data_IF_075704745928
#
_entry.id   IF_075704745928
#
_cell.length_a   1.000
_cell.length_b   1.000
_cell.length_c   1.000
_cell.angle_alpha   90.00
_cell.angle_beta   90.00
_cell.angle_gamma   90.00
#
_symmetry.space_group_name_H-M   'P 1'
#
loop_
_entity.id
_entity.type
_entity.pdbx_description
1 polymer ?
#
# COMPACT_ATOMS: atom_id res chain seq x y z
N UNK A 1 16.33 1.79 -11.86
CA UNK A 1 16.48 1.33 -10.67
C UNK A 1 15.87 1.45 -9.58
N UNK A 2 14.81 2.56 -9.72
CA UNK A 2 13.72 3.02 -8.72
C UNK A 2 12.67 1.84 -8.67
N UNK A 3 12.57 1.22 -10.41
CA UNK A 3 10.86 0.69 -10.27
C UNK A 3 11.15 -0.75 -9.50
N UNK A 4 11.89 -1.46 -8.96
CA UNK A 4 12.34 -2.35 -7.97
C UNK A 4 12.23 -1.96 -6.43
N UNK A 5 12.46 -0.74 -6.46
CA UNK A 5 12.07 -0.62 -4.65
C UNK A 5 10.89 -0.13 -4.46
N UNK A 6 10.37 1.03 -5.31
CA UNK A 6 8.77 1.45 -5.73
C UNK A 6 7.73 0.13 -5.46
N UNK A 7 8.22 -1.02 -6.70
CA UNK A 7 7.78 -2.08 -6.66
C UNK A 7 7.39 -3.26 -5.20
N UNK A 8 8.33 -3.68 -4.24
CA UNK A 8 8.44 -3.57 -3.37
C UNK A 8 7.76 -3.06 -1.85
N UNK A 9 8.28 -1.83 -2.05
CA UNK A 9 7.18 -0.98 -0.98
C UNK A 9 5.55 -0.84 -1.21
N UNK A 10 5.14 -0.65 -2.80
CA UNK A 10 3.93 -0.74 -3.33
C UNK A 10 3.13 -2.12 -2.70
N UNK A 11 4.05 -3.35 -2.89
CA UNK A 11 3.61 -4.63 -2.34
C UNK A 11 3.38 -5.02 -1.10
N UNK A 12 4.64 -4.06 -0.15
CA UNK A 12 5.00 -4.76 1.08
C UNK A 12 3.86 -3.82 2.55
N UNK A 13 3.86 -2.30 1.67
CA UNK A 13 2.30 -1.40 1.89
C UNK A 13 0.89 -2.08 1.89
N UNK A 14 0.82 -2.89 0.45
CA UNK A 14 -0.28 -3.45 0.75
C UNK A 14 -0.72 -4.60 1.76
N UNK A 15 0.24 -5.35 2.37
CA UNK A 15 0.21 -6.68 2.52
C UNK A 15 0.14 -5.72 4.13
N UNK A 16 0.48 -4.66 4.95
CA UNK A 16 0.19 -4.25 6.03
C UNK A 16 -1.25 -3.78 6.27
N UNK A 17 -1.73 -3.08 4.86
CA UNK A 17 -2.95 -2.45 4.91
C UNK A 17 -3.97 -4.03 5.17
N UNK A 18 -3.72 -4.87 4.67
CA UNK A 18 -4.62 -5.84 4.40
C UNK A 18 -4.71 -6.69 6.23
N UNK A 19 -3.16 -6.67 6.77
CA UNK A 19 -3.35 -7.47 7.66
C UNK A 19 -3.69 -5.98 9.23
N UNK A 20 -3.66 -5.11 8.85
CA UNK A 20 -4.17 -3.84 10.09
C UNK A 20 -4.89 -4.01 9.75
N UNK A 21 -6.19 -4.29 8.93
CA UNK A 21 -7.51 -4.33 8.77
C UNK A 21 -7.96 -5.76 9.46
N UNK A 22 -7.41 -6.60 9.10
CA UNK A 22 -7.69 -8.22 9.50
C UNK A 22 -7.45 -8.02 10.78
N UNK A 23 -6.77 -7.44 11.07
CA UNK A 23 -6.32 -7.55 12.84
C UNK A 23 -6.87 -6.35 13.81
N UNK A 24 -7.57 -5.28 13.05
CA UNK A 24 -8.60 -4.51 13.77
C UNK A 24 -7.30 -3.14 13.88
N UNK A 25 -6.12 -3.33 13.88
CA UNK A 25 -5.02 -2.44 13.72
C UNK A 25 -4.85 -0.89 12.92
N UNK A 26 -5.43 0.03 13.25
CA UNK A 26 -5.95 1.01 12.41
C UNK A 26 -4.53 1.97 11.80
N UNK A 27 -3.71 1.83 12.74
CA UNK A 27 -2.33 2.61 13.11
C UNK A 27 -1.63 1.86 11.54
N UNK A 28 -1.27 0.25 11.69
CA UNK A 28 -1.00 -0.58 10.75
C UNK A 28 -1.36 -0.33 9.22
N UNK A 29 -2.88 -0.32 8.83
CA UNK A 29 -3.51 -0.32 8.23
C UNK A 29 -2.99 1.23 7.14
N UNK A 30 -2.76 2.30 8.18
CA UNK A 30 -3.05 3.69 7.45
C UNK A 30 -1.65 3.46 7.33
N UNK A 31 -0.26 2.85 8.36
CA UNK A 31 1.15 3.05 7.90
C UNK A 31 1.57 1.95 6.40
N UNK A 32 0.65 1.08 6.27
CA UNK A 32 0.63 -0.09 4.78
C UNK A 32 -0.12 0.96 3.86
N UNK A 33 -1.07 1.55 3.79
CA UNK A 33 -1.51 2.48 2.74
C UNK A 33 -0.95 3.69 2.69
N UNK A 34 0.07 4.11 3.39
CA UNK A 34 1.23 5.49 2.90
C UNK A 34 2.43 4.78 2.32
N UNK A 35 2.74 3.57 2.75
CA UNK A 35 3.78 3.11 2.38
C UNK A 35 3.88 1.96 0.80
N UNK A 36 2.25 2.14 0.56
CA UNK A 36 1.80 1.36 -0.48
C UNK A 36 1.98 2.83 -1.78
N UNK A 37 1.29 3.72 -1.43
CA UNK A 37 1.60 4.96 -2.06
C UNK A 37 2.67 5.80 -2.14
N UNK A 38 4.06 5.62 -1.59
CA UNK A 38 5.10 6.36 -1.56
C UNK A 38 5.56 5.02 -2.74
N UNK A 39 5.80 4.08 -2.54
CA UNK A 39 6.16 3.05 -3.76
C UNK A 39 5.44 3.01 -5.24
N UNK A 40 3.94 3.59 -5.16
CA UNK A 40 3.75 3.76 -6.31
C UNK A 40 4.13 5.26 -7.03
N UNK A 41 4.02 6.25 -5.73
CA UNK A 41 4.80 8.16 -6.60
C UNK A 41 6.33 7.52 -6.39
N UNK A 42 7.36 6.77 -6.21
CA UNK A 42 8.59 6.77 -6.63
C UNK A 42 8.38 5.78 -8.37
N UNK A 43 7.48 5.21 -8.32
CA UNK A 43 7.26 4.38 -9.89
C UNK A 43 6.24 5.38 -10.96
N UNK A 44 6.29 6.78 -10.37
CA UNK A 44 5.58 7.71 -11.35
C UNK A 44 4.29 7.72 -11.38
N UNK A 45 3.31 6.65 -10.46
CA UNK A 45 2.07 6.55 -10.71
C UNK A 45 1.35 7.26 -9.51
N UNK A 46 0.18 7.55 -10.08
CA UNK A 46 -0.70 8.33 -8.71
C UNK A 46 -0.93 7.62 -7.72
N UNK A 47 -1.12 7.97 -6.52
CA UNK A 47 -1.13 7.36 -5.15
C UNK A 47 -2.84 6.34 -5.27
N UNK A 48 -3.29 5.77 -4.74
CA UNK A 48 -4.28 4.85 -4.48
C UNK A 48 -5.10 5.31 -2.81
N UNK A 49 -6.54 6.26 -3.13
CA UNK A 49 -7.21 6.29 -1.95
C UNK A 49 -8.41 5.56 -1.53
N UNK A 50 -8.35 4.16 -2.39
CA UNK A 50 -9.14 3.52 -1.99
C UNK A 50 -8.31 2.15 -1.07
N UNK A 51 -8.96 1.89 -0.14
CA UNK A 51 -8.62 0.50 0.55
C UNK A 51 -7.71 -0.95 -0.49
N UNK A 52 -7.30 -1.69 0.18
CA UNK A 52 -6.81 -3.23 -0.58
C UNK A 52 -8.57 -4.00 -0.49
N UNK A 53 -8.12 -4.28 -1.43
CA UNK A 53 -9.46 -5.59 -1.79
C UNK A 53 -10.83 -4.39 -2.07
N UNK A 54 -11.14 -3.12 -2.22
CA UNK A 54 -12.34 -2.41 -2.44
C UNK A 54 -12.33 -2.45 -3.86
N UNK A 55 -11.76 -2.80 -4.83
CA UNK A 55 -11.38 -3.15 -6.08
C UNK A 55 -12.05 -4.56 -6.77
N UNK A 56 -12.33 -5.43 -6.01
CA UNK A 56 -12.89 -6.68 -6.01
C UNK A 56 -14.28 -6.67 -6.92
N UNK A 57 -14.22 -7.41 -8.19
CA UNK A 57 -15.49 -7.52 -8.86
C UNK A 57 -16.76 -7.83 -8.30
#
# INVERSE_FOLDING_TARGET
MGDIKGSIKETAGGVEEELGEALHNDKMAEDGRKLRNEGRIEQGKMPKVNPVGSEKP
#
